data_IF_104793685523
#
_entry.id   IF_104793685523
#
_cell.length_a   1.000
_cell.length_b   1.000
_cell.length_c   1.000
_cell.angle_alpha   90.00
_cell.angle_beta   90.00
_cell.angle_gamma   90.00
#
_symmetry.space_group_name_H-M   'P 1'
#
loop_
_entity.id
_entity.type
_entity.pdbx_description
1 polymer ?
#
# COMPACT_ATOMS: atom_id res chain seq x y z
N UNK A 1 2.19 1.46 -21.87
CA UNK A 1 1.71 1.03 -22.96
C UNK A 1 0.08 0.56 -23.32
N UNK A 2 -0.11 0.10 -22.90
CA UNK A 2 -1.89 -0.07 -22.68
C UNK A 2 -2.66 1.11 -23.42
N UNK A 3 -2.71 2.05 -22.93
CA UNK A 3 -3.23 3.74 -23.55
C UNK A 3 -2.79 3.99 -25.05
N UNK A 4 -1.94 3.48 -25.33
CA UNK A 4 -1.17 3.46 -26.89
C UNK A 4 -2.67 3.73 -27.86
N UNK A 5 -2.51 4.33 -28.92
CA UNK A 5 -3.80 4.33 -29.56
C UNK A 5 -3.64 3.99 -30.99
N UNK A 6 -4.63 2.62 -30.87
CA UNK A 6 -4.62 1.58 -32.22
C UNK A 6 -4.33 2.80 -33.87
N UNK A 7 -4.59 4.13 -33.86
CA UNK A 7 -4.34 4.96 -34.95
C UNK A 7 -2.76 4.99 -35.19
N UNK A 8 -1.96 4.22 -34.17
CA UNK A 8 -0.04 5.08 -33.78
C UNK A 8 0.63 3.87 -34.03
N UNK A 9 -0.42 2.57 -34.21
CA UNK A 9 0.12 1.07 -34.19
C UNK A 9 0.53 0.50 -35.63
N UNK A 10 -0.04 1.19 -36.97
CA UNK A 10 0.39 0.50 -38.02
C UNK A 10 -0.46 -0.04 -38.77
N UNK A 11 -1.46 -0.49 -38.16
CA UNK A 11 -2.55 -1.41 -38.36
C UNK A 11 -2.75 -1.10 -39.78
N UNK A 12 -3.68 -2.05 -41.17
CA UNK A 12 -4.55 -1.25 -41.98
C UNK A 12 -5.50 -0.38 -41.60
N UNK A 13 -5.43 1.07 -42.70
CA UNK A 13 -6.45 1.89 -42.34
C UNK A 13 -7.72 1.36 -42.47
N UNK A 14 -8.12 0.58 -43.30
CA UNK A 14 -9.35 0.08 -43.40
C UNK A 14 -9.87 -0.52 -42.17
N UNK A 15 -8.70 -1.66 -41.63
CA UNK A 15 -9.30 -2.07 -40.06
C UNK A 15 -9.60 -1.65 -38.77
N UNK A 16 -8.13 0.04 -38.54
CA UNK A 16 -7.99 0.68 -38.19
C UNK A 16 -9.45 1.37 -37.49
N UNK A 17 -9.66 2.41 -38.64
CA UNK A 17 -11.24 3.11 -38.86
C UNK A 17 -12.36 1.90 -38.15
N UNK A 18 -12.47 0.56 -38.49
CA UNK A 18 -13.23 -0.04 -37.74
C UNK A 18 -13.39 0.10 -36.40
N UNK A 19 -12.22 -0.52 -35.46
CA UNK A 19 -11.88 -0.09 -34.50
C UNK A 19 -11.96 1.07 -33.97
N UNK A 20 -11.98 2.41 -34.44
CA UNK A 20 -12.79 3.71 -33.77
C UNK A 20 -13.72 4.02 -33.68
N UNK A 21 -14.56 3.34 -35.57
CA UNK A 21 -15.97 3.73 -35.54
C UNK A 21 -16.73 2.89 -34.46
N UNK A 22 -16.22 1.85 -33.70
CA UNK A 22 -16.50 1.21 -32.49
C UNK A 22 -15.93 1.51 -31.12
N UNK A 23 -15.49 3.00 -30.99
CA UNK A 23 -15.08 3.62 -29.88
C UNK A 23 -13.53 2.59 -29.01
N UNK A 24 -13.38 1.27 -29.34
CA UNK A 24 -11.46 0.85 -29.92
C UNK A 24 -10.97 2.02 -30.22
N UNK A 25 -10.44 2.51 -28.67
CA UNK A 25 -9.39 3.30 -29.40
C UNK A 25 -8.06 2.96 -29.14
N UNK A 26 -7.48 2.46 -27.92
CA UNK A 26 -6.36 2.01 -27.09
C UNK A 26 -6.00 0.66 -27.35
N UNK A 27 -4.95 -0.11 -27.03
CA UNK A 27 -4.38 -1.25 -27.11
C UNK A 27 -5.20 -2.22 -26.07
N UNK A 28 -5.33 -1.25 -24.88
CA UNK A 28 -6.54 -1.73 -23.77
C UNK A 28 -7.34 -2.72 -24.20
N UNK A 29 -8.22 -1.42 -24.89
CA UNK A 29 -9.86 -1.34 -25.46
C UNK A 29 -9.64 -2.98 -26.10
N UNK A 30 -8.90 -2.71 -27.11
CA UNK A 30 -9.12 -4.19 -28.37
C UNK A 30 -8.48 -5.04 -27.38
N UNK A 31 -7.65 -5.24 -26.56
CA UNK A 31 -6.96 -6.73 -25.96
C UNK A 31 -8.02 -7.04 -23.99
N UNK A 32 -8.78 -6.11 -23.52
CA UNK A 32 -9.46 -6.69 -23.21
C UNK A 32 -10.93 -7.33 -23.40
N UNK A 33 -10.85 -7.39 -24.81
CA UNK A 33 -11.69 -8.21 -25.32
C UNK A 33 -11.39 -9.84 -25.77
N UNK A 34 -12.30 -10.44 -25.81
CA UNK A 34 -11.57 -12.13 -26.50
C UNK A 34 -11.75 -11.55 -28.17
N UNK A 35 -10.93 -12.81 -28.66
CA UNK A 35 -11.24 -12.45 -30.56
C UNK A 35 -12.46 -12.96 -30.74
N UNK A 36 -13.58 -13.29 -30.14
CA UNK A 36 -15.14 -13.87 -30.53
C UNK A 36 -15.58 -12.00 -30.52
N UNK A 37 -15.63 -11.45 -29.68
CA UNK A 37 -16.03 -10.34 -29.05
C UNK A 37 -15.61 -9.42 -29.86
N UNK A 38 -14.42 -9.22 -30.40
CA UNK A 38 -14.38 -8.14 -31.24
C UNK A 38 -14.59 -9.03 -32.89
N UNK A 39 -14.38 -9.92 -33.13
CA UNK A 39 -15.40 -9.78 -34.13
C UNK A 39 -16.82 -9.90 -34.38
N UNK A 40 -17.76 -9.97 -33.47
CA UNK A 40 -18.83 -9.59 -33.88
C UNK A 40 -19.22 -8.07 -33.10
N UNK A 41 -18.38 -7.63 -33.00
CA UNK A 41 -18.44 -5.99 -32.63
C UNK A 41 -17.39 -5.05 -33.09
N UNK A 42 -16.67 -6.00 -34.52
CA UNK A 42 -15.86 -4.62 -35.44
C UNK A 42 -17.11 -5.69 -36.95
N UNK A 43 -17.66 -6.64 -37.10
CA UNK A 43 -18.40 -7.56 -38.13
C UNK A 43 -17.37 -7.64 -39.17
N UNK A 44 -15.77 -7.97 -38.89
CA UNK A 44 -15.11 -8.49 -39.53
C UNK A 44 -14.66 -10.29 -39.43
N UNK A 45 -14.05 -10.59 -40.23
CA UNK A 45 -13.70 -12.08 -40.12
C UNK A 45 -12.57 -12.10 -39.25
N UNK A 46 -12.93 -13.78 -38.51
CA UNK A 46 -11.95 -13.92 -37.30
C UNK A 46 -10.37 -13.91 -37.78
N UNK A 47 -10.10 -14.14 -39.04
CA UNK A 47 -8.99 -13.93 -39.68
C UNK A 47 -8.27 -12.63 -39.68
N UNK A 48 -8.83 -11.42 -39.57
CA UNK A 48 -8.48 -9.96 -39.66
C UNK A 48 -8.68 -9.94 -38.11
N UNK A 49 -9.22 -10.64 -37.34
CA UNK A 49 -9.30 -10.23 -36.01
C UNK A 49 -8.35 -10.67 -35.59
N UNK A 50 -7.84 -11.65 -35.66
CA UNK A 50 -6.64 -12.08 -35.21
C UNK A 50 -4.96 -11.66 -35.92
N UNK A 51 -5.14 -11.45 -36.62
CA UNK A 51 -4.29 -10.89 -37.11
C UNK A 51 -3.83 -9.30 -36.81
N UNK A 52 -4.76 -8.47 -36.52
CA UNK A 52 -5.02 -7.42 -35.94
C UNK A 52 -4.64 -7.31 -34.68
N UNK A 53 -4.99 -8.35 -33.63
CA UNK A 53 -4.82 -8.26 -32.44
C UNK A 53 -3.48 -8.78 -31.85
N UNK A 54 -2.34 -9.65 -33.24
CA UNK A 54 -1.43 -9.95 -33.21
C UNK A 54 -0.40 -9.12 -33.09
N UNK A 55 -1.24 -8.03 -34.31
CA UNK A 55 0.09 -6.87 -34.23
C UNK A 55 -0.12 -5.77 -33.20
N UNK A 56 -1.23 -5.74 -32.80
CA UNK A 56 -1.76 -4.89 -32.00
C UNK A 56 -0.55 -5.66 -30.35
N UNK A 57 -0.68 -6.79 -30.37
CA UNK A 57 0.14 -7.25 -29.13
C UNK A 57 1.86 -7.52 -29.38
N UNK A 58 2.13 -7.77 -30.43
CA UNK A 58 3.57 -7.07 -30.98
C UNK A 58 3.95 -5.70 -30.40
N UNK A 59 3.09 -4.43 -30.80
CA UNK A 59 3.55 -3.51 -30.28
C UNK A 59 3.27 -3.06 -29.26
N UNK A 60 2.64 -3.69 -28.37
CA UNK A 60 2.68 -3.10 -26.66
C UNK A 60 2.68 -4.03 -26.21
N UNK A 61 3.19 -5.46 -26.49
CA UNK A 61 3.99 -6.05 -25.34
C UNK A 61 5.37 -5.77 -24.68
N UNK A 62 5.66 -5.88 -23.45
CA UNK A 62 6.59 -5.32 -22.84
C UNK A 62 7.89 -6.90 -23.50
N UNK A 63 9.35 -5.99 -23.74
CA UNK A 63 9.99 -7.34 -23.83
C UNK A 63 10.29 -8.33 -23.21
N UNK A 64 10.66 -9.20 -23.23
CA UNK A 64 10.97 -10.24 -22.10
C UNK A 64 12.94 -10.13 -21.92
N UNK A 65 12.41 -9.87 -20.02
CA UNK A 65 13.77 -9.54 -19.77
C UNK A 65 14.43 -10.89 -18.98
N UNK A 66 15.58 -10.86 -18.92
CA UNK A 66 16.00 -11.86 -18.17
C UNK A 66 15.72 -11.76 -16.75
N UNK A 67 15.84 -12.73 -15.45
CA UNK A 67 16.00 -12.25 -14.64
C UNK A 67 17.38 -11.53 -13.65
N UNK A 68 18.57 -11.82 -14.26
CA UNK A 68 19.60 -10.76 -14.60
C UNK A 68 19.57 -9.60 -14.72
N UNK A 69 18.78 -9.28 -15.77
CA UNK A 69 18.82 -8.36 -16.38
C UNK A 69 18.12 -6.79 -15.10
N UNK A 70 16.76 -7.68 -14.82
CA UNK A 70 16.30 -7.23 -14.02
C UNK A 70 16.69 -6.41 -12.44
N UNK A 71 17.60 -8.39 -12.21
CA UNK A 71 18.75 -7.97 -10.87
C UNK A 71 19.59 -6.61 -10.77
N UNK A 72 20.16 -6.35 -12.09
CA UNK A 72 21.37 -5.06 -12.56
C UNK A 72 20.81 -3.89 -12.49
N UNK A 73 19.56 -4.02 -13.14
CA UNK A 73 18.56 -2.93 -13.42
C UNK A 73 18.08 -2.32 -12.06
N UNK A 74 17.85 -3.06 -10.89
CA UNK A 74 17.44 -2.36 -9.50
C UNK A 74 18.90 -2.16 -8.90
N UNK A 75 19.78 -2.69 -8.97
CA UNK A 75 20.99 -2.04 -8.23
C UNK A 75 21.54 -0.58 -8.83
N UNK A 76 21.72 -0.95 -10.28
CA UNK A 76 22.22 0.41 -11.21
C UNK A 76 20.69 1.40 -10.54
N UNK A 77 19.64 1.19 -10.05
CA UNK A 77 18.87 2.90 -9.97
C UNK A 77 18.49 2.45 -8.50
N UNK A 78 18.85 3.59 -7.82
CA UNK A 78 18.35 3.77 -6.24
C UNK A 78 17.36 3.92 -6.00
N UNK A 79 16.45 4.75 -7.12
CA UNK A 79 15.17 4.86 -6.66
C UNK A 79 14.78 3.58 -7.12
N UNK A 80 15.13 2.43 -7.09
CA UNK A 80 14.19 0.84 -7.30
C UNK A 80 14.75 0.02 -5.54
N UNK A 81 15.70 0.61 -5.67
CA UNK A 81 15.97 -0.29 -4.28
C UNK A 81 16.51 0.28 -2.81
N UNK A 82 15.52 1.13 -2.40
CA UNK A 82 15.67 2.09 -1.15
C UNK A 82 15.03 0.98 -0.25
N UNK A 83 15.49 1.41 0.87
CA UNK A 83 14.32 1.23 2.19
C UNK A 83 14.29 2.18 3.35
N UNK A 84 14.00 2.99 4.25
CA UNK A 84 13.58 3.77 4.89
C UNK A 84 14.16 2.32 6.82
N UNK A 85 14.91 2.83 6.99
CA UNK A 85 15.83 2.33 7.98
C UNK A 85 14.52 2.44 9.29
N UNK A 86 14.36 1.35 9.99
CA UNK A 86 13.55 1.81 11.51
C UNK A 86 13.88 2.34 12.54
N UNK A 87 15.14 1.44 12.66
CA UNK A 87 16.19 1.90 13.61
C UNK A 87 16.54 0.93 14.67
N UNK A 88 15.31 -0.34 14.50
CA UNK A 88 15.07 -1.37 15.26
C UNK A 88 16.05 -2.81 14.63
N UNK A 89 17.41 -2.72 15.29
CA UNK A 89 18.26 -3.86 14.42
C UNK A 89 17.35 -5.17 13.84
N UNK A 90 16.74 -5.75 14.76
CA UNK A 90 16.21 -7.25 14.44
C UNK A 90 15.54 -7.01 13.28
N UNK A 91 14.33 -5.93 13.41
CA UNK A 91 13.62 -5.73 12.56
C UNK A 91 13.84 -5.31 11.19
N UNK A 92 14.98 -4.55 10.69
CA UNK A 92 15.54 -3.99 9.68
C UNK A 92 16.48 -5.34 9.26
N UNK A 93 17.33 -5.93 9.85
CA UNK A 93 17.38 -7.28 9.96
C UNK A 93 16.91 -8.20 8.72
N UNK A 94 15.35 -8.18 9.31
CA UNK A 94 14.43 -8.85 8.97
C UNK A 94 13.66 -8.60 7.87
N UNK A 95 13.96 -7.48 7.28
CA UNK A 95 13.42 -6.76 6.18
C UNK A 95 14.24 -5.72 5.27
N UNK A 96 15.66 -6.87 5.25
CA UNK A 96 16.60 -6.10 4.56
C UNK A 96 17.23 -4.80 4.39
N UNK A 97 17.32 -3.91 5.72
CA UNK A 97 17.40 -2.94 5.84
C UNK A 97 16.55 -1.82 6.24
N UNK A 98 15.42 -2.35 6.29
CA UNK A 98 13.98 -1.42 6.97
C UNK A 98 12.73 -1.57 6.33
N UNK A 99 11.93 -0.76 5.92
CA UNK A 99 10.58 -0.49 5.26
C UNK A 99 10.77 -0.50 3.86
N UNK A 100 10.41 -0.96 2.63
CA UNK A 100 11.16 -0.99 1.11
C UNK A 100 9.99 0.21 0.79
N UNK A 101 10.76 0.28 -0.34
CA UNK A 101 10.48 1.12 -1.28
C UNK A 101 9.45 0.14 -2.15
N UNK A 102 8.54 0.91 -2.71
CA UNK A 102 7.34 0.31 -3.79
C UNK A 102 6.56 -0.33 -3.35
N UNK A 103 6.28 -0.87 -2.38
CA UNK A 103 5.19 -2.10 -1.41
C UNK A 103 4.64 -1.40 -0.51
N UNK A 104 3.64 -1.91 -0.48
CA UNK A 104 2.55 -1.79 0.56
C UNK A 104 3.03 -2.43 2.24
N UNK A 105 3.02 -1.80 3.35
CA UNK A 105 3.48 -2.66 4.20
C UNK A 105 2.25 -2.43 5.22
N UNK A 106 1.92 -3.62 6.34
CA UNK A 106 0.89 -3.09 6.89
C UNK A 106 1.24 -3.39 8.50
N UNK A 107 1.02 -2.82 9.51
CA UNK A 107 1.09 -2.95 10.79
C UNK A 107 -0.36 -3.25 11.29
N UNK A 108 -0.23 -4.76 12.21
CA UNK A 108 -1.23 -5.34 12.60
C UNK A 108 -1.41 -5.97 13.79
N UNK A 109 -2.39 -5.22 14.87
CA UNK A 109 -2.03 -6.24 16.17
C UNK A 109 -3.26 -5.09 17.00
N UNK A 110 -3.11 -5.70 18.03
CA UNK A 110 -4.44 -5.57 19.24
C UNK A 110 -4.04 -3.75 19.53
N UNK A 111 -5.49 -3.12 19.67
CA UNK A 111 -5.52 -1.94 20.44
C UNK A 111 -4.24 -2.10 21.67
N UNK A 112 -3.75 -0.47 21.87
CA UNK A 112 -2.67 -0.37 22.50
C UNK A 112 -1.13 -1.19 22.08
N UNK A 113 -1.07 -1.93 21.58
CA UNK A 113 0.31 -2.58 21.38
C UNK A 113 1.51 -2.01 20.77
N UNK A 114 0.92 0.15 20.11
CA UNK A 114 2.17 0.52 19.48
C UNK A 114 2.31 0.84 18.06
N UNK A 115 1.08 0.52 17.67
CA UNK A 115 1.26 0.87 16.06
C UNK A 115 1.54 2.12 15.66
N UNK A 116 0.49 3.22 15.88
CA UNK A 116 0.92 4.64 16.08
C UNK A 116 1.97 5.07 16.53
N UNK A 117 2.56 4.40 18.04
CA UNK A 117 3.97 4.86 18.21
C UNK A 117 5.28 4.63 17.14
N UNK A 118 5.17 2.89 16.85
CA UNK A 118 5.64 3.22 15.48
C UNK A 118 5.75 3.98 14.39
N UNK A 119 4.58 4.04 13.69
CA UNK A 119 3.91 5.04 12.64
C UNK A 119 5.09 6.20 12.95
N UNK A 120 4.78 6.95 13.92
CA UNK A 120 5.21 8.21 14.57
C UNK A 120 6.83 8.31 14.63
N UNK A 121 7.20 7.10 14.97
CA UNK A 121 8.54 6.92 14.91
C UNK A 121 9.21 7.15 13.41
N UNK A 122 8.59 6.11 12.62
CA UNK A 122 8.95 6.27 11.34
C UNK A 122 8.90 7.61 10.72
N UNK A 123 7.68 8.08 10.83
CA UNK A 123 7.11 9.50 10.28
C UNK A 123 8.73 10.52 10.57
N UNK A 124 9.20 10.76 11.66
CA UNK A 124 10.20 11.30 12.06
C UNK A 124 11.48 10.53 11.29
N UNK A 125 11.82 9.19 11.60
CA UNK A 125 12.89 8.86 10.76
C UNK A 125 12.97 9.43 9.05
N UNK A 126 11.73 9.24 8.40
CA UNK A 126 11.40 9.74 6.78
C UNK A 126 11.81 11.12 6.70
N UNK A 127 11.56 11.94 7.82
CA UNK A 127 11.82 13.26 7.55
C UNK A 127 13.54 13.93 7.61
N UNK A 128 13.87 12.92 8.80
CA UNK A 128 15.38 13.27 8.85
C UNK A 128 16.61 13.29 7.87
N UNK A 129 17.80 14.48 7.93
CA UNK A 129 18.33 14.56 7.31
C UNK A 129 18.95 12.84 6.70
N UNK A 130 19.54 12.82 5.42
CA UNK A 130 20.25 11.71 4.92
C UNK A 130 21.29 11.54 5.70
N UNK A 131 21.93 12.36 6.21
CA UNK A 131 23.50 12.44 7.09
C UNK A 131 22.90 11.37 8.08
N UNK A 132 21.57 11.41 8.57
CA UNK A 132 21.36 10.51 10.07
C UNK A 132 20.62 9.35 9.32
N UNK A 133 20.72 9.33 8.30
CA UNK A 133 19.76 7.71 7.83
C UNK A 133 18.23 8.13 7.64
N UNK A 134 18.08 9.26 7.46
CA UNK A 134 16.50 9.79 6.83
C UNK A 134 16.48 9.97 5.48
N UNK A 135 15.48 10.25 5.28
CA UNK A 135 15.11 10.94 3.59
C UNK A 135 15.36 11.89 2.92
N UNK A 136 15.00 12.88 3.96
CA UNK A 136 15.60 14.06 3.52
C UNK A 136 13.88 14.95 3.23
N UNK A 137 12.75 14.28 3.57
CA UNK A 137 11.55 14.51 2.80
C UNK A 137 10.42 14.55 3.32
N UNK A 138 9.53 15.35 2.57
CA UNK A 138 8.34 15.39 3.07
C UNK A 138 7.58 13.77 4.27
N UNK A 139 6.54 13.99 5.06
CA UNK A 139 5.96 12.81 4.99
C UNK A 139 4.38 13.08 5.23
N UNK A 140 3.67 12.26 4.72
CA UNK A 140 2.36 12.01 4.40
C UNK A 140 1.66 11.72 5.62
N UNK A 141 0.83 12.02 6.67
CA UNK A 141 0.43 11.11 7.87
C UNK A 141 -1.28 11.36 7.99
N UNK A 142 -2.20 10.25 7.22
CA UNK A 142 -3.29 10.42 7.54
C UNK A 142 -3.69 9.82 8.54
N UNK A 143 -4.28 10.34 9.77
CA UNK A 143 -4.58 9.94 10.76
C UNK A 143 -5.87 9.61 11.02
N UNK A 144 -6.84 9.10 10.86
CA UNK A 144 -8.40 9.06 10.78
C UNK A 144 -8.52 8.65 12.17
N UNK A 145 -7.99 8.31 13.26
CA UNK A 145 -8.73 8.25 14.74
C UNK A 145 -8.15 9.46 15.70
N UNK A 146 -7.87 10.45 15.00
CA UNK A 146 -7.36 11.47 15.67
C UNK A 146 -6.61 11.29 16.50
N UNK A 147 -5.57 10.36 16.45
CA UNK A 147 -4.25 9.94 17.49
C UNK A 147 -2.95 10.52 17.58
N UNK A 148 -2.48 11.16 15.92
CA UNK A 148 -1.63 12.07 16.21
C UNK A 148 -1.16 12.85 16.81
N UNK A 149 0.37 12.54 17.49
CA UNK A 149 0.32 14.29 18.60
C UNK A 149 2.03 14.50 18.04
N UNK A 150 2.32 15.71 17.69
CA UNK A 150 3.27 16.40 17.58
C UNK A 150 4.07 16.31 18.43
N UNK A 151 3.58 16.79 19.74
CA UNK A 151 4.20 16.69 21.33
C UNK A 151 5.05 15.60 21.28
N UNK A 152 4.77 14.22 20.65
CA UNK A 152 4.73 13.15 21.11
C UNK A 152 6.13 12.87 20.19
N UNK A 153 6.30 13.29 18.59
CA UNK A 153 7.20 12.99 17.90
C UNK A 153 8.25 13.87 18.53
N UNK A 154 8.19 15.38 19.38
CA UNK A 154 9.12 16.07 19.46
C UNK A 154 10.05 15.17 20.72
N UNK A 155 9.48 14.77 21.42
CA UNK A 155 10.06 13.73 22.42
C UNK A 155 10.59 12.57 21.66
N UNK A 156 9.85 11.76 21.12
CA UNK A 156 10.84 10.97 20.14
C UNK A 156 12.35 11.39 19.91
N UNK A 157 12.03 12.35 18.98
CA UNK A 157 13.39 13.39 18.07
C UNK A 157 14.08 13.42 19.26
N UNK A 158 13.67 14.17 20.38
CA UNK A 158 14.99 14.68 21.46
C UNK A 158 15.71 13.55 22.16
N UNK A 159 14.87 12.40 22.33
CA UNK A 159 15.10 11.16 22.72
C UNK A 159 16.40 10.34 22.37
N UNK A 160 15.88 9.57 20.63
CA UNK A 160 16.23 9.32 19.74
C UNK A 160 17.47 10.10 19.26
N UNK A 161 17.95 10.93 19.31
CA UNK A 161 18.47 11.80 18.29
C UNK A 161 18.53 13.66 18.77
N UNK A 162 18.83 13.33 20.23
CA UNK A 162 19.38 14.80 21.17
C UNK A 162 20.49 15.74 20.34
N UNK A 163 21.44 15.03 19.59
CA UNK A 163 22.77 15.75 18.71
C UNK A 163 21.89 16.42 17.45
N UNK A 164 20.14 15.91 17.13
CA UNK A 164 20.04 16.53 16.20
C UNK A 164 18.83 18.37 16.92
N UNK A 165 18.34 17.13 17.49
CA UNK A 165 16.94 18.02 17.98
C UNK A 165 17.38 19.10 19.40
N UNK A 166 18.70 18.81 20.07
CA UNK A 166 18.99 20.13 20.50
C UNK A 166 19.65 21.15 19.82
N UNK A 167 19.54 20.99 18.16
CA UNK A 167 19.85 21.90 17.64
C UNK A 167 18.74 23.26 16.88
N UNK A 168 19.41 24.70 17.27
CA UNK A 168 17.60 25.19 17.23
C UNK A 168 17.31 25.17 15.64
N UNK A 169 15.89 25.29 15.65
CA UNK A 169 15.39 25.32 14.32
C UNK A 169 14.60 23.84 14.11
N UNK A 170 15.50 22.13 14.62
CA UNK A 170 15.43 21.69 13.72
C UNK A 170 14.42 20.87 14.11
N UNK A 171 13.98 20.40 15.36
CA UNK A 171 12.74 20.35 15.93
C UNK A 171 11.45 20.85 14.90
N UNK A 172 11.51 21.61 14.86
CA UNK A 172 10.57 22.89 13.80
C UNK A 172 10.67 22.04 12.21
N UNK A 173 11.19 22.29 12.43
CA UNK A 173 11.83 21.67 10.81
C UNK A 173 10.94 20.43 10.49
N UNK A 174 11.87 19.21 11.24
CA UNK A 174 11.55 18.01 11.22
C UNK A 174 9.35 17.66 11.48
N UNK A 175 9.46 18.70 12.02
CA UNK A 175 7.79 18.76 12.63
C UNK A 175 7.04 19.55 11.28
N UNK A 176 7.88 19.94 10.82
CA UNK A 176 7.39 20.87 9.40
C UNK A 176 7.02 20.04 8.12
N UNK A 177 7.95 19.16 8.05
CA UNK A 177 7.71 18.15 7.09
C UNK A 177 7.54 17.14 7.19
N UNK A 178 6.35 17.21 8.32
CA UNK A 178 4.99 16.28 8.61
C UNK A 178 3.93 16.89 8.31
N UNK A 179 3.40 16.29 7.21
CA UNK A 179 1.75 16.92 6.67
C UNK A 179 0.70 16.13 7.53
N UNK A 180 0.08 16.38 8.21
CA UNK A 180 -1.28 15.85 8.94
C UNK A 180 -2.75 15.83 8.28
N UNK A 181 -2.75 14.78 7.47
CA UNK A 181 -4.51 15.16 7.14
C UNK A 181 -5.82 14.19 7.86
N UNK A 182 -6.82 14.52 8.10
CA UNK A 182 -7.57 13.69 9.15
C UNK A 182 -9.21 13.89 8.63
N UNK A 183 -8.81 12.39 7.32
CA UNK A 183 -10.53 12.32 6.67
C UNK A 183 -11.52 12.06 7.78
N UNK A 184 -12.33 12.51 7.78
CA UNK A 184 -14.07 12.66 8.71
C UNK A 184 -14.93 11.50 7.77
N UNK A 185 -14.53 10.93 6.63
CA UNK A 185 -15.63 10.27 5.78
C UNK A 185 -14.70 9.50 4.67
N UNK A 186 -15.01 8.07 4.34
CA UNK A 186 -14.80 7.63 3.29
C UNK A 186 -14.97 8.12 1.62
N UNK A 187 -15.43 9.55 1.94
CA UNK A 187 -15.49 10.26 0.71
C UNK A 187 -14.19 10.93 0.65
N UNK A 188 -13.95 11.96 1.64
CA UNK A 188 -13.09 12.73 2.48
C UNK A 188 -11.38 11.78 1.90
N UNK A 189 -11.23 10.91 2.59
CA UNK A 189 -10.65 9.97 2.09
C UNK A 189 -10.23 9.60 1.10
N UNK A 190 -10.96 9.21 0.19
CA UNK A 190 -11.01 9.18 -1.23
C UNK A 190 -10.33 10.23 -2.16
N UNK A 191 -11.03 11.31 -1.78
CA UNK A 191 -10.52 12.29 -2.50
C UNK A 191 -9.23 12.95 -1.87
N UNK A 192 -8.71 12.93 -0.68
CA UNK A 192 -7.31 13.13 -0.22
C UNK A 192 -6.47 11.99 -0.66
N UNK A 193 -6.57 10.96 -0.72
CA UNK A 193 -6.22 9.73 -1.98
C UNK A 193 -5.54 10.71 -3.43
N UNK A 194 -6.70 10.71 -3.79
CA UNK A 194 -6.71 11.91 -5.33
C UNK A 194 -5.32 13.02 -5.32
N UNK A 195 -5.71 13.43 -4.17
CA UNK A 195 -4.94 15.17 -4.32
C UNK A 195 -3.19 14.49 -3.74
N UNK A 196 -2.94 13.58 -3.40
CA UNK A 196 -1.81 12.73 -2.76
C UNK A 196 -0.87 13.05 -3.88
N UNK A 197 -1.55 12.20 -5.21
CA UNK A 197 -0.80 11.94 -6.28
C UNK A 197 -0.09 13.42 -6.85
N UNK A 198 -0.77 14.56 -6.38
CA UNK A 198 -0.58 15.80 -6.85
C UNK A 198 0.53 16.25 -6.09
N UNK A 199 0.22 16.09 -4.44
CA UNK A 199 1.47 16.17 -3.44
C UNK A 199 2.73 15.73 -3.48
N UNK A 200 3.16 14.27 -4.17
CA UNK A 200 4.14 13.64 -4.55
C UNK A 200 4.61 14.04 -5.25
N UNK A 201 4.17 14.67 -6.36
CA UNK A 201 5.16 15.78 -7.79
C UNK A 201 5.74 17.24 -7.11
N UNK A 202 5.09 18.14 -6.23
CA UNK A 202 5.23 19.20 -5.61
C UNK A 202 6.16 19.07 -4.33
N UNK A 203 6.30 18.11 -3.43
CA UNK A 203 6.64 18.18 -2.28
C UNK A 203 7.93 16.76 -1.81
N UNK A 204 8.14 16.77 -2.68
CA UNK A 204 9.20 15.24 -2.20
C UNK A 204 8.39 14.33 -1.27
N UNK A 205 7.57 13.90 -1.46
CA UNK A 205 7.14 13.11 -0.14
C UNK A 205 7.82 11.66 -0.49
N UNK A 206 8.01 11.30 0.63
CA UNK A 206 9.15 9.92 1.01
C UNK A 206 8.59 9.25 1.78
N UNK A 207 7.28 9.51 2.28
CA UNK A 207 6.68 8.19 3.15
C UNK A 207 5.47 8.74 3.21
N UNK A 208 4.21 7.76 3.01
CA UNK A 208 2.82 7.74 3.67
C UNK A 208 2.34 6.71 4.58
N UNK A 209 1.93 7.24 5.10
CA UNK A 209 1.06 6.70 6.73
C UNK A 209 -0.19 6.93 6.51
N UNK A 210 -0.70 5.58 7.29
CA UNK A 210 -2.46 5.72 7.12
C UNK A 210 -2.80 4.42 8.44
N UNK A 211 -2.90 5.90 9.74
CA UNK A 211 -3.87 4.94 10.91
C UNK A 211 -4.83 5.80 10.93
N UNK A 212 -5.76 4.86 11.24
CA UNK A 212 -5.58 3.50 10.28
C UNK A 212 -7.15 3.39 9.56
N UNK A 213 -7.09 2.77 8.54
CA UNK A 213 -7.99 2.58 7.46
C UNK A 213 -9.12 1.79 8.00
N UNK A 214 -8.78 0.47 9.37
CA UNK A 214 -9.66 -0.23 10.12
C UNK A 214 -10.57 0.28 10.25
N UNK A 215 -10.52 1.80 11.39
CA UNK A 215 -11.48 2.87 11.73
C UNK A 215 -12.36 3.44 10.61
N UNK A 216 -12.22 4.01 9.25
CA UNK A 216 -12.78 4.68 8.34
C UNK A 216 -14.17 3.36 7.83
N UNK A 217 -13.54 2.28 7.40
CA UNK A 217 -14.10 1.07 7.43
C UNK A 217 -15.38 0.25 8.36
N UNK A 218 -14.77 0.48 9.63
CA UNK A 218 -15.83 0.04 11.03
C UNK A 218 -17.02 0.91 11.49
N UNK A 219 -16.68 2.22 11.25
CA UNK A 219 -17.51 3.09 11.64
C UNK A 219 -18.69 3.13 10.91
N UNK A 220 -18.60 2.38 9.24
CA UNK A 220 -19.51 2.74 8.55
C UNK A 220 -20.53 1.66 8.75
N UNK A 221 -20.20 0.24 8.97
CA UNK A 221 -20.57 -1.08 9.70
C UNK A 221 -21.76 -0.67 10.23
N UNK A 222 -22.30 0.21 11.41
CA UNK A 222 -22.48 0.41 12.20
C UNK A 222 -24.20 1.09 11.96
N UNK A 223 -24.08 0.96 10.67
CA UNK A 223 -25.38 2.15 10.12
C UNK A 223 -26.39 1.18 8.50
N UNK A 224 -26.26 -0.17 8.86
CA UNK A 224 -27.16 -1.33 8.25
C UNK A 224 -26.16 -2.11 7.57
N UNK A 225 -27.10 -3.16 7.19
CA UNK A 225 -26.81 -4.20 6.40
C UNK A 225 -25.15 -4.47 6.08
N UNK A 226 -24.21 -5.10 6.34
CA UNK A 226 -23.05 -5.10 6.22
C UNK A 226 -22.66 -5.08 4.14
N UNK A 227 -22.63 -4.06 4.10
CA UNK A 227 -21.87 -3.20 2.79
C UNK A 227 -20.47 -3.99 2.59
N UNK A 228 -20.18 -4.68 2.38
CA UNK A 228 -18.55 -5.14 2.07
C UNK A 228 -18.39 -4.08 0.96
N UNK A 229 -18.16 -3.13 1.33
CA UNK A 229 -17.29 -1.68 0.70
C UNK A 229 -16.07 -2.13 -0.40
N UNK A 230 -16.26 -1.97 -1.33
CA UNK A 230 -15.11 -3.18 -2.41
C UNK A 230 -13.83 -1.86 -1.87
N UNK A 231 -13.37 -2.19 -1.01
CA UNK A 231 -11.91 -0.87 -0.70
C UNK A 231 -10.80 -1.56 -2.01
N UNK A 232 -11.13 -2.15 -2.99
CA UNK A 232 -10.66 -2.75 -4.30
C UNK A 232 -9.87 -1.67 -5.05
N UNK A 233 -10.63 -0.59 -4.70
CA UNK A 233 -10.33 1.04 -5.61
C UNK A 233 -9.05 1.66 -4.70
N UNK A 234 -9.14 1.76 -3.37
CA UNK A 234 -8.29 2.41 -2.61
C UNK A 234 -6.80 1.08 -2.13
N UNK A 235 -7.27 -0.02 -1.94
CA UNK A 235 -5.97 -0.88 -2.16
C UNK A 235 -5.38 -0.97 -3.67
N UNK A 236 -5.95 -0.99 -4.73
CA UNK A 236 -5.59 -0.60 -6.03
C UNK A 236 -4.80 0.49 -6.32
N UNK A 237 -5.11 1.74 -5.71
CA UNK A 237 -4.74 2.88 -5.70
C UNK A 237 -3.16 3.19 -4.87
N UNK A 238 -3.44 2.72 -3.53
CA UNK A 238 -1.91 2.33 -2.66
C UNK A 238 -0.96 1.32 -3.26
N UNK A 239 -1.20 0.80 -3.84
CA UNK A 239 -0.39 -0.01 -4.47
C UNK A 239 0.20 0.76 -5.54
N UNK A 240 -0.42 0.99 -6.40
CA UNK A 240 -0.36 1.85 -7.32
C UNK A 240 0.54 2.90 -7.43
N UNK A 241 0.46 3.43 -6.01
CA UNK A 241 0.93 4.50 -5.62
C UNK A 241 2.47 4.52 -4.96
N UNK A 242 2.28 3.54 -4.28
CA UNK A 242 3.73 2.83 -3.85
C UNK A 242 4.74 2.27 -4.69
N UNK A 243 4.43 1.43 -5.72
CA UNK A 243 5.36 1.31 -7.08
C UNK A 243 5.63 2.59 -7.87
N UNK A 244 4.82 3.02 -8.16
CA UNK A 244 5.18 4.38 -9.10
C UNK A 244 5.55 5.61 -8.61
N UNK A 245 5.91 5.90 -7.52
CA UNK A 245 5.87 6.98 -6.47
C UNK A 245 7.42 6.36 -5.84
N UNK A 246 8.28 5.15 -5.58
CA UNK A 246 8.94 4.38 -5.18
C UNK A 246 8.99 4.74 -3.53
N UNK A 247 7.97 4.99 -2.96
CA UNK A 247 8.16 5.68 -1.77
C UNK A 247 7.33 4.49 -0.65
N UNK A 248 7.97 4.07 0.49
CA UNK A 248 7.18 3.03 1.78
C UNK A 248 5.86 3.60 2.31
N UNK A 249 4.73 3.15 1.76
CA UNK A 249 3.20 3.38 2.29
C UNK A 249 3.28 2.08 3.62
N UNK A 250 2.68 3.20 4.46
CA UNK A 250 2.59 2.28 5.77
C UNK A 250 1.14 2.59 6.29
N UNK A 251 0.31 0.96 6.53
CA UNK A 251 -1.32 1.20 7.35
C UNK A 251 -1.15 0.24 8.20
N UNK A 252 -1.79 0.82 9.22
CA UNK A 252 -2.32 0.45 10.27
C UNK A 252 -3.87 -0.66 10.16
N UNK A 253 -3.39 -1.95 10.66
CA UNK A 253 -5.33 -2.35 11.05
C UNK A 253 -4.70 -2.85 12.49
N UNK A 254 -6.64 -2.96 12.95
CA UNK A 254 -6.70 -3.51 13.99
C UNK A 254 -6.67 -5.05 14.03
N UNK A 255 -6.88 -5.99 15.23
CA UNK A 255 -7.94 -7.24 15.49
C UNK A 255 -9.13 -7.52 15.65
N UNK A 256 -10.00 -8.03 15.05
CA UNK A 256 -10.87 -8.34 15.39
C UNK A 256 -11.30 -10.48 15.71
N UNK A 257 -12.14 -10.36 16.86
CA UNK A 257 -12.73 -11.61 16.99
C UNK A 257 -13.17 -12.40 15.97
N UNK A 258 -13.07 -13.91 15.66
CA UNK A 258 -13.97 -14.37 14.17
C UNK A 258 -15.15 -14.69 15.21
N UNK A 259 -15.93 -14.63 14.49
CA UNK A 259 -17.66 -15.40 14.63
C UNK A 259 -17.43 -16.91 13.72
N UNK A 260 -17.79 -17.86 14.14
CA UNK A 260 -18.12 -19.20 13.64
C UNK A 260 -18.07 -19.33 12.57
N UNK A 261 -18.79 -18.47 11.46
CA UNK A 261 -19.36 -18.72 10.21
C UNK A 261 -17.76 -18.52 9.36
N UNK A 262 -16.92 -17.56 9.61
CA UNK A 262 -16.29 -17.09 8.28
C UNK A 262 -15.13 -18.24 8.25
N UNK A 263 -14.70 -18.33 7.17
CA UNK A 263 -13.61 -19.50 6.74
C UNK A 263 -12.79 -18.44 5.97
N UNK A 264 -11.65 -18.11 7.12
CA UNK A 264 -9.93 -17.48 6.39
C UNK A 264 -9.14 -18.35 7.34
N UNK A 265 -8.30 -18.15 6.57
CA UNK A 265 -6.70 -19.09 6.49
C UNK A 265 -5.86 -18.56 7.27
N UNK A 266 -5.85 -16.81 7.89
CA UNK A 266 -5.12 -16.31 8.26
C UNK A 266 -5.48 -16.03 9.49
N UNK A 267 -5.39 -17.21 10.74
CA UNK A 267 -5.92 -16.86 12.46
C UNK A 267 -4.45 -16.69 13.00
N UNK A 268 -4.60 -15.55 13.79
CA UNK A 268 -3.47 -16.07 14.70
C UNK A 268 -3.48 -16.29 15.80
N UNK A 269 -2.72 -17.67 15.78
CA UNK A 269 -3.18 -18.60 17.17
C UNK A 269 -1.88 -18.00 18.52
N UNK A 270 -2.66 -17.44 18.94
CA UNK A 270 -1.78 -17.57 20.72
C UNK A 270 -1.62 -18.83 21.31
N UNK A 271 -0.93 -19.69 20.96
CA UNK A 271 -0.20 -21.00 21.65
C UNK A 271 -0.02 -20.48 23.40
N UNK A 272 -1.30 -20.75 24.10
CA UNK A 272 -0.93 -20.79 25.68
C UNK A 272 -0.04 -22.06 25.67
N UNK A 273 0.82 -22.22 26.60
CA UNK A 273 1.40 -23.67 26.69
C UNK A 273 0.13 -24.38 27.65
N UNK A 274 -0.23 -25.79 27.50
CA UNK A 274 -1.01 -26.27 27.73
C UNK A 274 -0.43 -27.39 29.13
N UNK A 275 -0.69 -27.07 30.36
CA UNK A 275 -0.38 -27.88 31.60
C UNK A 275 -1.71 -27.22 32.16
N UNK A 276 -2.72 -27.73 32.13
CA UNK A 276 -3.40 -28.46 33.05
C UNK A 276 -4.47 -29.10 32.82
N UNK A 277 -5.17 -29.65 33.29
CA UNK A 277 -6.16 -30.40 33.19
C UNK A 277 -7.57 -30.17 33.16
N UNK A 278 -8.80 -30.44 32.74
CA UNK A 278 -10.10 -30.55 33.29
C UNK A 278 -11.18 -29.80 33.06
N UNK A 279 -11.95 -29.58 32.24
CA UNK A 279 -12.97 -29.43 32.14
C UNK A 279 -13.64 -27.55 32.07
N UNK A 280 -13.57 -27.00 31.49
CA UNK A 280 -14.62 -26.19 30.89
C UNK A 280 -14.10 -25.64 29.58
N UNK A 281 -15.37 -25.04 28.99
CA UNK A 281 -15.35 -24.51 27.44
C UNK A 281 -14.34 -23.57 27.31
N UNK A 282 -13.06 -24.11 26.99
CA UNK A 282 -12.08 -22.81 26.43
C UNK A 282 -12.89 -22.22 25.23
N UNK A 283 -13.57 -21.02 24.99
CA UNK A 283 -13.70 -20.16 23.95
C UNK A 283 -11.77 -20.13 23.16
N UNK A 284 -11.38 -20.63 22.35
CA UNK A 284 -10.41 -20.64 20.95
C UNK A 284 -11.25 -19.14 20.50
N UNK A 285 -11.07 -18.10 21.05
CA UNK A 285 -10.84 -16.53 20.06
C UNK A 285 -9.87 -16.22 18.90
N UNK A 286 -10.29 -16.95 18.04
CA UNK A 286 -9.38 -16.98 16.75
C UNK A 286 -9.30 -15.27 16.08
N UNK A 287 -8.26 -14.98 16.70
CA UNK A 287 -7.93 -13.19 16.21
C UNK A 287 -7.98 -13.00 14.51
N UNK A 288 -8.39 -12.03 13.98
CA UNK A 288 -8.14 -12.01 12.81
C UNK A 288 -7.87 -10.38 12.35
N UNK A 289 -7.36 -10.01 11.55
CA UNK A 289 -6.87 -8.57 10.83
C UNK A 289 -8.01 -7.99 10.33
N UNK A 290 -8.27 -7.11 10.75
CA UNK A 290 -9.81 -6.29 10.88
C UNK A 290 -10.38 -6.09 9.27
N UNK A 291 -9.31 -5.50 8.53
CA UNK A 291 -9.41 -5.02 7.03
C UNK A 291 -9.86 -6.79 6.08
N UNK A 292 -10.03 -7.75 6.57
CA UNK A 292 -10.36 -8.88 5.61
C UNK A 292 -9.77 -9.27 4.73
N UNK A 293 -10.10 -10.61 3.86
CA UNK A 293 -9.43 -11.28 2.98
C UNK A 293 -9.22 -10.65 1.42
N UNK A 294 -9.94 -9.69 1.10
CA UNK A 294 -9.02 -8.75 0.14
C UNK A 294 -8.31 -8.04 0.46
N UNK A 295 -8.11 -7.41 1.36
CA UNK A 295 -7.04 -6.50 1.71
C UNK A 295 -5.53 -7.50 2.12
N UNK A 296 -5.91 -9.05 2.53
CA UNK A 296 -4.99 -9.91 2.73
C UNK A 296 -4.20 -9.70 1.70
N UNK A 297 -4.58 -10.20 0.78
CA UNK A 297 -3.80 -10.58 -0.80
C UNK A 297 -3.74 -9.24 -1.62
N UNK A 298 -3.73 -8.23 -1.19
CA UNK A 298 -2.94 -7.13 -1.39
C UNK A 298 -1.84 -5.99 -0.54
N UNK A 299 -2.19 -7.16 0.54
CA UNK A 299 -0.45 -6.26 1.41
C UNK A 299 0.64 -7.18 0.69
N UNK A 300 1.55 -6.43 0.45
CA UNK A 300 3.07 -7.15 0.25
C UNK A 300 3.96 -7.56 1.32
N UNK A 301 3.85 -7.15 2.40
CA UNK A 301 4.11 -7.15 3.73
C UNK A 301 3.39 -7.08 4.97
N UNK A 302 3.58 -8.22 5.60
CA UNK A 302 2.79 -7.63 6.90
C UNK A 302 3.69 -8.16 8.34
N UNK A 303 3.64 -6.98 8.89
CA UNK A 303 4.17 -7.02 10.48
C UNK A 303 3.00 -7.05 11.52
N UNK A 304 2.87 -8.16 12.34
CA UNK A 304 2.18 -8.75 13.09
C UNK A 304 2.89 -8.04 14.91
N UNK A 305 2.21 -7.49 15.37
CA UNK A 305 2.47 -6.98 16.51
C UNK A 305 1.71 -7.62 17.89
N UNK A 306 2.75 -8.19 18.60
CA UNK A 306 1.99 -9.48 19.81
C UNK A 306 3.02 -8.62 21.27
N UNK A 307 1.82 -8.56 22.27
CA UNK A 307 2.66 -8.33 23.74
C UNK A 307 2.88 -9.55 24.17
N UNK A 308 4.55 -9.51 24.44
CA UNK A 308 4.78 -10.65 25.35
C UNK A 308 5.02 -10.51 27.02
N UNK A 309 3.92 -11.23 27.33
CA UNK A 309 3.89 -11.17 28.52
C UNK A 309 5.50 -11.60 28.84
N UNK A 310 6.46 -10.86 29.86
CA UNK A 310 7.49 -11.17 30.23
C UNK A 310 6.84 -12.02 31.47
N UNK A 311 6.70 -13.07 31.65
CA UNK A 311 6.88 -13.95 33.20
C UNK A 311 8.12 -13.46 34.09
N UNK A 312 8.13 -12.66 34.47
CA UNK A 312 9.03 -12.49 35.88
C UNK A 312 9.13 -13.01 36.48
#
# INVERSE_FOLDING_TARGET
>A
MANKLISEMGLPKSIANIFAARNINTAKDALSLTEFELMELLDVGMADVTSAVAHISAVVSPPYQTALFLMEQRLQNEQFAGHLPTRLKGLDDALCGGIPFGVLTELVGPAGIGKTQFCLKISLLASLPASYGGLEGHVVYIDVESKFSSRRIIEIGSTSFPEIFHRKGMAQEMAGRILVLRPTSLSEFTESLQQIKVLLLQQQVKLLVIDSMAALISGEYDQGAPRQHSLGWHISFLKSLAEFSRIPVVVTNQVRSQRRDEVCQYSFQAQKNAETQEGTDKYDSHVVAALGIHWAHSVTIRLVLEAKSEVH
#
